data_IF_400568251526
#
_entry.id   IF_400568251526
#
_cell.length_a   1.000
_cell.length_b   1.000
_cell.length_c   1.000
_cell.angle_alpha   90.00
_cell.angle_beta   90.00
_cell.angle_gamma   90.00
#
_symmetry.space_group_name_H-M   'P 1'
#
loop_
_entity.id
_entity.type
_entity.pdbx_description
1 polymer ?
#
# COMPACT_ATOMS: atom_id res chain seq x y z
N UNK A 1 15.55 2.73 -5.53
CA UNK A 1 15.31 4.33 -5.62
C UNK A 1 13.96 4.80 -5.91
N UNK A 2 13.29 5.10 -4.51
CA UNK A 2 12.27 5.79 -4.80
C UNK A 2 12.51 7.58 -5.40
N UNK A 3 11.99 7.47 -6.56
CA UNK A 3 12.03 9.04 -7.03
C UNK A 3 11.66 9.80 -5.93
N UNK A 4 12.45 10.59 -5.94
CA UNK A 4 11.94 12.15 -4.80
C UNK A 4 10.88 12.71 -4.86
N UNK A 5 9.97 12.47 -6.19
CA UNK A 5 8.83 13.49 -6.93
C UNK A 5 7.70 12.19 -6.49
N UNK A 6 7.70 11.13 -5.77
CA UNK A 6 6.81 10.79 -4.76
C UNK A 6 6.73 10.46 -3.62
N UNK A 7 7.32 11.61 -2.93
CA UNK A 7 7.80 11.69 -1.52
C UNK A 7 7.44 13.43 -1.30
N UNK A 8 6.81 13.75 -0.31
CA UNK A 8 6.39 15.15 0.22
C UNK A 8 7.60 14.91 1.30
N UNK A 9 8.23 16.61 1.82
CA UNK A 9 8.85 16.72 2.90
C UNK A 9 8.05 17.76 3.82
N UNK A 10 7.84 16.88 5.06
CA UNK A 10 7.22 17.35 6.41
C UNK A 10 7.86 18.63 6.75
N UNK A 11 7.46 19.35 7.59
CA UNK A 11 8.06 20.46 8.59
C UNK A 11 9.16 20.00 9.54
N UNK A 12 8.77 18.46 10.11
CA UNK A 12 9.72 18.13 10.69
C UNK A 12 11.03 17.53 10.23
N UNK A 13 11.06 17.64 8.71
CA UNK A 13 12.56 17.03 8.03
C UNK A 13 12.39 15.42 7.36
N UNK A 14 11.09 14.82 8.17
CA UNK A 14 10.30 13.76 7.62
C UNK A 14 10.18 13.88 6.38
N UNK A 15 9.58 12.49 5.82
CA UNK A 15 8.99 12.37 4.45
C UNK A 15 7.50 11.98 4.37
N UNK A 16 6.58 12.04 3.63
CA UNK A 16 5.72 11.23 3.66
C UNK A 16 5.52 10.51 2.30
N UNK A 17 4.80 9.82 2.21
CA UNK A 17 4.87 9.17 0.70
C UNK A 17 3.23 8.48 0.66
N UNK A 18 2.23 8.29 -0.18
CA UNK A 18 0.90 7.65 -0.25
C UNK A 18 0.79 6.69 -1.31
N UNK A 19 0.88 5.75 -0.88
CA UNK A 19 1.10 4.04 -0.97
C UNK A 19 -0.68 4.04 -1.77
N UNK A 20 -0.94 3.68 -3.04
CA UNK A 20 -2.16 3.04 -3.18
C UNK A 20 -1.94 1.54 -3.71
N UNK A 21 -3.01 1.16 -2.55
CA UNK A 21 -3.12 0.01 -2.77
C UNK A 21 -4.56 -0.36 -3.00
N UNK A 22 -4.52 -2.33 -3.00
CA UNK A 22 -5.56 -2.94 -3.54
C UNK A 22 -6.96 -2.64 -2.73
N UNK A 23 -8.20 -2.43 -2.77
CA UNK A 23 -9.17 -1.87 -2.17
C UNK A 23 -9.53 -3.25 -1.83
N UNK A 24 -9.75 -4.51 -2.38
CA UNK A 24 -10.33 -5.92 -1.86
C UNK A 24 -9.82 -6.30 -1.34
N UNK A 25 -8.59 -6.59 -1.38
CA UNK A 25 -7.52 -6.94 -0.30
C UNK A 25 -7.28 -6.73 1.24
N UNK A 26 -7.36 -4.93 0.95
CA UNK A 26 -7.50 -4.29 2.34
C UNK A 26 -8.98 -4.58 3.12
N UNK A 27 -9.89 -4.63 2.21
CA UNK A 27 -11.39 -4.71 2.72
C UNK A 27 -11.57 -6.28 3.74
N UNK A 28 -10.73 -7.17 2.94
CA UNK A 28 -10.14 -8.32 3.45
C UNK A 28 -10.08 -8.77 4.62
N UNK A 29 -8.54 -7.75 4.56
CA UNK A 29 -7.57 -7.58 6.00
C UNK A 29 -8.39 -7.14 6.70
N UNK A 30 -9.26 -6.05 6.87
CA UNK A 30 -10.19 -5.29 7.83
C UNK A 30 -10.97 -6.17 8.57
N UNK A 31 -11.64 -6.76 7.54
CA UNK A 31 -13.30 -7.53 7.64
C UNK A 31 -12.92 -9.01 7.95
N UNK A 32 -11.86 -9.55 8.10
CA UNK A 32 -11.58 -10.95 8.19
C UNK A 32 -11.55 -12.07 6.87
N UNK A 33 -12.89 -11.00 6.10
CA UNK A 33 -13.63 -11.91 4.81
C UNK A 33 -12.25 -12.46 3.94
N UNK A 34 -12.42 -13.93 3.32
CA UNK A 34 -11.56 -14.38 2.23
C UNK A 34 -11.70 -13.32 1.15
N UNK A 35 -10.95 -13.11 0.37
CA UNK A 35 -11.34 -12.43 -1.13
C UNK A 35 -11.55 -13.79 -1.78
N UNK A 36 -11.76 -13.06 -3.25
CA UNK A 36 -11.64 -14.27 -4.13
C UNK A 36 -10.26 -14.86 -4.62
N UNK A 37 -9.36 -14.31 -3.37
CA UNK A 37 -8.06 -15.00 -3.63
C UNK A 37 -7.64 -16.04 -2.58
N UNK A 38 -6.94 -17.41 -3.30
CA UNK A 38 -6.46 -18.07 -2.40
C UNK A 38 -5.36 -17.99 -1.44
N UNK A 39 -5.79 -17.18 -0.76
CA UNK A 39 -4.13 -16.82 0.08
C UNK A 39 -5.29 -15.52 1.44
N UNK A 40 -4.85 -16.52 2.40
CA UNK A 40 -5.28 -16.20 3.77
C UNK A 40 -4.45 -14.83 3.83
N UNK A 41 -5.11 -13.33 3.89
CA UNK A 41 -4.37 -12.34 4.45
C UNK A 41 -4.20 -12.28 6.20
N UNK A 42 -3.19 -11.95 6.75
CA UNK A 42 -3.19 -11.28 8.20
C UNK A 42 -4.25 -10.39 8.21
N UNK A 43 -4.73 -10.13 9.62
CA UNK A 43 -5.59 -8.71 9.89
C UNK A 43 -4.84 -7.75 9.60
N UNK A 44 -5.71 -6.81 9.09
CA UNK A 44 -5.06 -5.47 9.10
C UNK A 44 -4.30 -4.88 10.44
N UNK A 45 -4.55 -5.04 11.21
CA UNK A 45 -3.91 -4.26 12.37
C UNK A 45 -1.94 -5.23 12.71
N UNK A 46 -2.79 -6.42 12.63
CA UNK A 46 -1.15 -7.10 12.68
C UNK A 46 -0.52 -7.12 11.23
N UNK A 47 -0.90 -6.67 10.26
CA UNK A 47 -0.16 -6.54 9.11
C UNK A 47 0.31 -5.38 9.09
N UNK A 48 -0.30 -4.01 9.46
CA UNK A 48 0.56 -3.01 9.84
C UNK A 48 1.79 -2.62 11.08
N UNK A 49 0.68 -3.20 12.10
CA UNK A 49 1.58 -3.54 13.22
C UNK A 49 3.16 -3.90 12.67
N UNK A 50 3.59 -4.74 11.93
CA UNK A 50 4.44 -5.63 11.47
C UNK A 50 5.24 -5.00 10.90
N UNK A 51 4.64 -4.43 9.78
CA UNK A 51 5.29 -3.45 8.45
C UNK A 51 5.57 -1.92 9.39
N UNK A 52 5.09 -1.02 10.53
CA UNK A 52 5.78 -0.27 11.23
C UNK A 52 7.20 -0.81 12.13
N UNK A 53 6.74 -2.04 12.42
CA UNK A 53 8.20 -2.39 13.56
C UNK A 53 9.07 -3.13 12.93
N UNK A 54 8.93 -3.64 11.35
CA UNK A 54 10.31 -3.66 10.41
C UNK A 54 10.97 -3.27 9.43
N UNK A 55 10.01 -1.57 9.30
CA UNK A 55 10.24 -0.36 8.46
C UNK A 55 10.47 0.71 9.13
N UNK A 56 10.32 0.61 10.90
CA UNK A 56 10.78 1.86 11.88
C UNK A 56 10.09 2.88 11.09
N UNK A 57 9.15 2.59 10.10
CA UNK A 57 8.06 4.20 10.01
C UNK A 57 6.99 4.40 10.18
N UNK A 58 6.41 5.39 10.42
CA UNK A 58 4.37 5.15 10.67
C UNK A 58 4.10 5.28 9.63
N UNK A 59 2.92 4.70 9.84
CA UNK A 59 1.90 3.58 8.99
C UNK A 59 0.55 4.65 9.29
N UNK A 60 -0.12 4.99 8.65
CA UNK A 60 -1.45 5.33 8.68
C UNK A 60 -2.42 4.87 7.55
N UNK A 61 -3.35 3.74 7.89
CA UNK A 61 -3.84 3.27 6.79
C UNK A 61 -5.63 3.25 7.30
N UNK A 62 -6.37 3.14 6.50
CA UNK A 62 -7.99 3.21 6.66
C UNK A 62 -8.67 2.29 7.18
N UNK A 63 -8.72 2.39 8.69
CA UNK A 63 -9.40 2.00 9.17
C UNK A 63 -11.34 1.14 8.83
N UNK A 64 -11.29 2.28 8.42
CA UNK A 64 -12.90 1.58 7.59
C UNK A 64 -12.67 2.10 5.93
N UNK A 65 -13.53 0.73 5.42
CA UNK A 65 -13.69 1.47 3.99
C UNK A 65 -15.38 1.08 3.52
N UNK A 66 -16.14 2.19 3.19
CA UNK A 66 -17.51 2.52 2.75
C UNK A 66 -17.77 1.05 2.25
N UNK A 67 -18.17 -0.34 2.31
CA UNK A 67 -18.52 -1.18 2.41
C UNK A 67 -19.84 -0.74 1.28
N UNK A 68 -19.83 -1.80 -0.08
CA UNK A 68 -20.87 -1.70 -1.03
C UNK A 68 -21.26 -0.45 -2.53
N UNK A 69 -19.84 -0.22 -2.03
CA UNK A 69 -20.13 1.14 -3.41
C UNK A 69 -19.15 0.24 -4.33
N UNK A 70 -20.06 0.04 -5.80
CA UNK A 70 -18.79 -0.99 -6.98
C UNK A 70 -18.18 -0.24 -7.61
N UNK A 71 -17.83 1.05 -7.11
CA UNK A 71 -16.81 1.81 -7.83
C UNK A 71 -15.70 2.74 -7.69
N UNK A 72 -15.91 2.65 -6.41
CA UNK A 72 -14.81 3.69 -5.72
C UNK A 72 -13.34 3.79 -5.76
N UNK A 73 -12.56 4.27 -5.90
CA UNK A 73 -11.06 4.23 -6.16
C UNK A 73 -10.42 3.67 -4.87
N UNK A 74 -9.10 2.94 -5.50
CA UNK A 74 -8.41 2.55 -4.72
C UNK A 74 -7.82 3.26 -3.29
N UNK A 75 -7.81 2.72 -2.14
CA UNK A 75 -7.58 3.59 -0.72
C UNK A 75 -6.29 3.72 -1.48
N UNK A 76 -5.62 4.74 -0.53
CA UNK A 76 -4.09 5.20 -0.05
C UNK A 76 -3.80 4.85 1.57
N UNK A 77 -2.92 4.20 1.51
CA UNK A 77 -1.86 4.06 2.38
C UNK A 77 -0.95 5.42 2.98
N UNK A 78 -0.86 5.62 4.06
CA UNK A 78 0.14 6.81 4.07
C UNK A 78 1.01 6.21 4.63
N UNK A 79 2.53 6.49 4.23
CA UNK A 79 3.98 6.03 4.95
C UNK A 79 4.77 7.30 5.73
N UNK A 80 5.51 7.59 6.54
CA UNK A 80 5.59 8.69 6.89
C UNK A 80 7.53 8.09 7.42
N UNK A 81 8.15 9.02 7.33
CA UNK A 81 9.65 8.63 7.89
C UNK A 81 10.65 9.16 7.00
N UNK A 82 12.04 8.22 7.29
CA UNK A 82 13.16 8.73 6.19
C UNK A 82 13.00 8.23 4.33
N UNK A 83 13.87 8.07 3.71
CA UNK A 83 13.71 7.56 2.38
C UNK A 83 13.81 6.27 3.04
N UNK A 84 14.64 5.83 3.41
CA UNK A 84 14.70 4.38 3.68
C UNK A 84 13.94 3.41 4.40
N UNK A 85 13.41 4.13 5.33
CA UNK A 85 12.44 3.72 6.06
C UNK A 85 11.21 3.86 5.33
N UNK A 86 10.90 4.47 4.23
CA UNK A 86 9.37 4.79 3.54
C UNK A 86 9.54 2.92 2.37
N UNK A 87 11.54 3.46 1.87
CA UNK A 87 11.48 2.21 1.50
C UNK A 87 10.91 0.86 1.50
N UNK A 88 11.11 0.36 2.73
CA UNK A 88 11.26 -0.83 3.72
C UNK A 88 9.40 -0.63 3.33
N UNK A 89 8.98 0.07 4.10
CA UNK A 89 7.64 0.01 4.39
C UNK A 89 6.91 -0.08 2.92
N UNK A 90 7.19 0.58 2.20
CA UNK A 90 6.05 0.28 0.74
C UNK A 90 6.62 -1.06 0.35
N UNK A 91 8.23 -1.61 0.06
CA UNK A 91 8.15 -2.48 -0.09
C UNK A 91 7.13 -3.84 0.32
N UNK A 92 7.10 -4.11 1.65
CA UNK A 92 5.89 -4.78 2.80
C UNK A 92 4.57 -4.54 2.12
N UNK A 93 4.60 -3.38 2.45
CA UNK A 93 2.52 -3.14 1.80
C UNK A 93 2.38 -3.21 0.39
N UNK A 94 3.46 -3.20 -0.51
CA UNK A 94 3.25 -3.50 -2.06
C UNK A 94 3.39 -5.07 -2.50
N UNK A 95 4.24 -5.60 -1.25
CA UNK A 95 4.24 -7.36 -1.83
C UNK A 95 2.36 -8.22 -1.56
N UNK A 96 2.32 -7.19 0.02
CA UNK A 96 0.69 -7.92 0.02
C UNK A 96 -0.21 -7.26 -0.77
N UNK A 97 -0.48 -6.00 -0.52
CA UNK A 97 -1.48 -4.94 -1.12
C UNK A 97 -1.08 -4.54 -2.26
N UNK A 98 -0.22 -5.41 -3.50
CA UNK A 98 -0.68 -4.68 -4.33
C UNK A 98 -1.75 -4.91 -5.13
N UNK A 99 -1.82 -3.45 -6.15
CA UNK A 99 -3.02 -3.54 -7.41
C UNK A 99 -2.72 -3.98 -8.42
N UNK A 100 -3.64 -5.37 -8.62
CA UNK A 100 -3.11 -6.04 -10.11
C UNK A 100 -2.93 -5.29 -11.12
N UNK A 101 -3.95 -4.54 -11.28
CA UNK A 101 -4.01 -3.65 -12.92
C UNK A 101 -2.60 -2.74 -13.11
N UNK A 102 -1.94 -2.54 -12.07
CA UNK A 102 -0.67 -1.49 -12.26
C UNK A 102 0.48 -2.13 -13.25
N UNK A 103 0.83 -3.57 -12.87
CA UNK A 103 0.97 -4.69 -13.33
C UNK A 103 1.78 -4.69 -14.98
N UNK A 104 0.05 -4.97 -15.24
CA UNK A 104 -0.46 -5.21 -16.91
C UNK A 104 0.30 -3.57 -17.06
N UNK A 105 -0.04 -2.53 -17.07
CA UNK A 105 0.28 -1.37 -17.41
C UNK A 105 1.81 -1.30 -17.66
N UNK A 106 2.12 -1.94 -16.58
CA UNK A 106 3.61 -1.51 -16.89
C UNK A 106 4.37 -2.17 -17.77
N UNK A 107 3.78 -3.59 -17.85
CA UNK A 107 4.00 -4.40 -18.81
C UNK A 107 3.92 -4.36 -20.15
N UNK A 108 2.12 -3.36 -20.19
CA UNK A 108 1.70 -2.87 -21.51
C UNK A 108 3.09 -2.09 -22.14
N UNK A 109 3.21 -1.20 -21.14
CA UNK A 109 4.50 -0.48 -21.76
C UNK A 109 5.38 -0.71 -22.23
N UNK A 110 6.10 -1.50 -21.46
CA UNK A 110 7.35 -2.19 -21.69
C UNK A 110 7.28 -2.90 -22.86
N UNK A 111 6.37 -3.82 -23.38
CA UNK A 111 6.14 -4.19 -24.85
C UNK A 111 5.87 -3.83 -25.57
N UNK A 112 5.28 -2.01 -25.46
CA UNK A 112 4.89 -1.11 -26.68
C UNK A 112 6.25 -0.60 -27.02
N UNK A 113 6.87 -0.42 -26.10
CA UNK A 113 8.38 0.55 -26.74
C UNK A 113 9.46 -0.25 -26.89
N UNK A 114 9.28 -2.05 -27.19
CA UNK A 114 10.26 -2.64 -28.32
C UNK A 114 9.69 -3.53 -28.82
#
# INVERSE_FOLDING_TARGET
MLREDTVTQLPDGRFEQKIQVDRRKLESMITGRIDNSSQQLPTAESFFANVMTYSNAEVIWPSQLKIGAKTKKDPYVKVIGSIEQIESARTLILNSLQIKDLIQKQNFYWKAQF
#
